data_IF_018539367601
#
_entry.id   IF_018539367601
#
_cell.length_a   1.000
_cell.length_b   1.000
_cell.length_c   1.000
_cell.angle_alpha   90.00
_cell.angle_beta   90.00
_cell.angle_gamma   90.00
#
_symmetry.space_group_name_H-M   'P 1'
#
loop_
_entity.id
_entity.type
_entity.pdbx_description
1 polymer ?
#
# COMPACT_ATOMS: atom_id res chain seq x y z
N UNK A 1 56.45 -28.63 20.04
CA UNK A 1 54.96 -28.22 19.78
C UNK A 1 55.13 -26.84 19.19
N UNK A 2 54.52 -27.10 18.02
CA UNK A 2 54.67 -25.48 16.89
C UNK A 2 53.65 -25.13 16.99
N UNK A 3 53.82 -24.21 17.76
CA UNK A 3 52.47 -23.18 18.63
C UNK A 3 51.46 -22.65 17.47
N UNK A 4 51.93 -22.27 15.92
CA UNK A 4 51.59 -21.99 14.78
C UNK A 4 50.80 -22.98 14.53
N UNK A 5 51.21 -24.68 14.47
CA UNK A 5 50.28 -25.61 13.71
C UNK A 5 49.16 -25.84 14.61
N UNK A 6 49.50 -25.70 15.60
CA UNK A 6 48.17 -26.08 16.71
C UNK A 6 47.09 -24.87 16.39
N UNK A 7 47.12 -23.60 16.38
CA UNK A 7 46.48 -22.50 16.01
C UNK A 7 45.99 -22.85 14.74
N UNK A 8 46.35 -23.06 14.12
CA UNK A 8 46.05 -23.24 12.32
C UNK A 8 44.75 -24.43 12.60
N UNK A 9 45.49 -25.26 13.02
CA UNK A 9 44.27 -26.69 13.57
C UNK A 9 43.03 -25.96 14.43
N UNK A 10 43.05 -25.30 14.83
CA UNK A 10 41.84 -24.88 16.05
C UNK A 10 41.11 -23.77 14.75
N UNK A 11 41.44 -23.01 13.84
CA UNK A 11 40.96 -22.00 13.16
C UNK A 11 40.05 -23.08 12.53
N UNK A 12 40.85 -23.92 11.39
CA UNK A 12 40.29 -25.20 10.98
C UNK A 12 38.74 -25.63 11.23
N UNK A 13 38.97 -26.16 12.76
CA UNK A 13 38.13 -27.01 13.29
C UNK A 13 37.20 -25.68 13.80
N UNK A 14 36.95 -24.55 13.65
CA UNK A 14 36.15 -23.70 14.60
C UNK A 14 35.38 -22.95 12.91
N UNK A 15 35.95 -23.21 11.76
CA UNK A 15 35.55 -23.05 10.79
C UNK A 15 34.69 -23.57 10.06
N UNK A 16 35.01 -25.17 10.14
CA UNK A 16 34.09 -26.26 10.18
C UNK A 16 32.64 -25.83 10.99
N UNK A 17 33.05 -25.64 12.30
CA UNK A 17 31.87 -25.81 13.12
C UNK A 17 30.79 -24.94 12.88
N UNK A 18 31.59 -23.37 12.28
CA UNK A 18 30.86 -22.00 11.94
C UNK A 18 29.69 -22.61 10.40
N UNK A 19 30.30 -23.36 9.72
CA UNK A 19 29.37 -23.66 8.61
C UNK A 19 28.49 -24.36 8.93
N UNK A 20 28.89 -25.34 9.66
CA UNK A 20 27.58 -26.32 10.43
C UNK A 20 26.65 -26.03 11.06
N UNK A 21 26.93 -24.69 11.55
CA UNK A 21 25.68 -23.98 12.48
C UNK A 21 25.13 -23.23 11.20
N UNK A 22 26.16 -22.25 10.67
CA UNK A 22 25.17 -22.05 9.16
C UNK A 22 23.92 -23.00 8.60
N UNK A 23 24.44 -23.94 7.92
CA UNK A 23 23.89 -24.69 7.63
C UNK A 23 22.52 -25.28 7.64
N UNK A 24 23.00 -25.72 9.30
CA UNK A 24 21.51 -26.20 9.99
C UNK A 24 20.55 -25.05 10.73
N UNK A 25 20.82 -23.90 10.14
CA UNK A 25 20.14 -23.08 10.49
C UNK A 25 19.51 -22.84 9.44
N UNK A 26 20.00 -22.83 8.06
CA UNK A 26 19.37 -22.90 6.83
C UNK A 26 18.63 -23.62 6.33
N UNK A 27 18.95 -24.65 6.96
CA UNK A 27 17.95 -26.22 6.65
C UNK A 27 16.53 -25.83 7.44
N UNK A 28 16.59 -25.23 8.79
CA UNK A 28 15.82 -25.36 9.73
C UNK A 28 14.61 -23.91 9.10
N UNK A 29 15.49 -23.34 8.84
CA UNK A 29 14.76 -22.27 8.00
C UNK A 29 14.22 -22.61 6.49
N UNK A 30 14.42 -23.67 5.87
CA UNK A 30 13.69 -24.03 4.65
C UNK A 30 12.63 -24.97 4.69
N UNK A 31 12.98 -25.65 5.85
CA UNK A 31 11.71 -26.77 6.63
C UNK A 31 10.24 -25.67 7.58
N UNK A 32 10.53 -24.89 7.50
CA UNK A 32 9.92 -23.94 8.61
C UNK A 32 9.14 -23.00 7.07
N UNK A 33 9.29 -22.94 5.76
CA UNK A 33 9.03 -22.05 4.58
C UNK A 33 8.08 -23.01 4.11
N UNK A 34 8.68 -24.18 3.96
CA UNK A 34 7.80 -25.30 3.34
C UNK A 34 6.48 -25.66 4.28
N UNK A 35 6.78 -25.90 5.37
CA UNK A 35 5.25 -25.69 6.27
C UNK A 35 4.96 -24.48 6.47
N UNK A 36 5.59 -23.71 6.21
CA UNK A 36 4.09 -22.22 6.19
C UNK A 36 3.42 -21.97 4.95
N UNK A 37 4.29 -22.36 3.50
CA UNK A 37 3.58 -22.62 2.12
C UNK A 37 2.32 -23.32 2.43
N UNK A 38 2.70 -24.59 2.97
CA UNK A 38 1.42 -25.55 3.55
C UNK A 38 0.35 -25.39 3.96
N UNK A 39 0.73 -24.59 4.79
CA UNK A 39 -0.79 -23.98 5.73
C UNK A 39 -1.35 -22.70 5.07
N UNK A 40 -0.41 -22.05 4.02
CA UNK A 40 -1.04 -21.10 3.19
C UNK A 40 -2.29 -21.63 2.30
N UNK A 41 -1.52 -22.61 1.82
CA UNK A 41 -2.48 -23.26 0.51
C UNK A 41 -3.76 -23.81 0.87
N UNK A 42 -3.67 -24.50 2.49
CA UNK A 42 -4.74 -24.90 3.63
C UNK A 42 -5.63 -23.66 3.84
N UNK A 43 -5.18 -22.79 4.48
CA UNK A 43 -6.41 -21.74 4.62
C UNK A 43 -7.34 -21.11 2.75
N UNK A 44 -6.00 -21.18 2.22
CA UNK A 44 -6.39 -20.93 0.86
C UNK A 44 -7.74 -21.56 0.67
N UNK A 45 -7.81 -22.72 0.57
CA UNK A 45 -8.44 -23.69 0.42
C UNK A 45 -9.82 -23.61 1.21
N UNK A 46 -9.60 -23.56 2.52
CA UNK A 46 -10.82 -23.45 3.84
C UNK A 46 -11.85 -21.95 3.71
N UNK A 47 -10.86 -20.88 3.05
CA UNK A 47 -11.37 -19.79 2.31
C UNK A 47 -12.12 -19.71 1.11
N UNK A 48 -11.65 -20.44 0.64
CA UNK A 48 -12.77 -20.73 -1.12
C UNK A 48 -13.64 -21.37 -0.30
N UNK A 49 -13.72 -22.62 0.29
CA UNK A 49 -14.75 -23.75 0.25
C UNK A 49 -15.74 -22.63 1.14
N UNK A 50 -15.54 -21.55 2.10
CA UNK A 50 -16.26 -20.94 3.41
C UNK A 50 -16.84 -19.67 2.08
N UNK A 51 -16.04 -19.48 1.26
CA UNK A 51 -16.98 -18.45 0.21
C UNK A 51 -17.79 -18.65 -0.49
N UNK A 52 -17.60 -20.11 -1.30
CA UNK A 52 -18.91 -21.01 -1.65
C UNK A 52 -20.11 -21.37 -1.49
N UNK A 53 -19.74 -21.40 -0.10
CA UNK A 53 -20.89 -21.74 0.98
C UNK A 53 -21.61 -20.75 1.02
N UNK A 54 -21.26 -19.64 1.10
CA UNK A 54 -21.59 -18.37 1.31
C UNK A 54 -22.01 -17.73 0.26
N UNK A 55 -22.00 -18.13 -1.04
CA UNK A 55 -22.61 -17.77 -2.31
C UNK A 55 -21.65 -16.16 -3.04
N UNK A 56 -20.55 -16.21 -2.09
CA UNK A 56 -19.10 -15.12 -2.74
C UNK A 56 -18.59 -15.39 -3.89
N UNK A 57 -19.03 -14.94 -4.94
CA UNK A 57 -18.10 -15.29 -5.93
C UNK A 57 -16.62 -14.67 -5.88
N UNK A 58 -15.98 -15.17 -5.93
CA UNK A 58 -14.27 -15.02 -5.82
C UNK A 58 -14.08 -15.05 -7.39
N UNK A 59 -14.40 -13.92 -8.08
CA UNK A 59 -13.47 -13.32 -9.10
C UNK A 59 -12.46 -12.70 -8.65
N UNK A 60 -11.37 -13.81 -8.95
CA UNK A 60 -9.76 -12.91 -9.15
C UNK A 60 -9.60 -12.67 -7.52
N UNK A 61 -9.51 -13.86 -7.30
CA UNK A 61 -8.32 -13.82 -5.82
C UNK A 61 -6.37 -13.48 -6.27
N UNK A 62 -6.34 -12.60 -6.75
CA UNK A 62 -5.17 -11.98 -6.23
C UNK A 62 -5.19 -11.43 -5.15
N UNK A 63 -4.40 -11.62 -3.61
CA UNK A 63 -4.66 -11.33 -2.65
C UNK A 63 -5.60 -9.93 -1.75
N UNK A 64 -6.33 -9.64 -0.99
CA UNK A 64 -6.51 -8.77 -0.85
C UNK A 64 -5.33 -7.68 -0.34
N UNK A 65 -4.27 -6.97 -1.25
CA UNK A 65 -3.31 -6.45 -1.32
C UNK A 65 -3.11 -5.84 -0.13
N UNK A 66 -2.35 -6.12 1.17
CA UNK A 66 -2.33 -5.53 2.33
C UNK A 66 -2.44 -4.33 2.31
N UNK A 67 -3.88 -3.98 2.88
CA UNK A 67 -5.06 -2.88 2.76
C UNK A 67 -3.83 -1.52 2.67
N UNK A 68 -3.51 -1.28 1.20
CA UNK A 68 -2.52 -0.94 0.86
C UNK A 68 -2.51 0.81 0.69
N UNK A 69 -2.24 1.29 2.22
CA UNK A 69 -2.73 3.19 2.77
C UNK A 69 -2.68 3.92 1.04
N UNK A 70 -3.31 3.93 1.16
CA UNK A 70 -4.32 4.69 -0.16
C UNK A 70 -3.24 5.49 -0.78
N UNK A 71 -2.19 5.16 -1.96
CA UNK A 71 -0.98 6.18 -2.04
C UNK A 71 -1.19 7.16 -2.29
N UNK A 72 -1.06 8.08 -1.30
CA UNK A 72 -1.37 9.53 -0.98
C UNK A 72 -1.51 10.10 -2.56
N UNK A 73 -2.40 10.63 -2.88
CA UNK A 73 -2.36 11.29 -3.99
C UNK A 73 -1.49 12.65 -4.22
N UNK A 74 -0.51 12.55 -4.99
CA UNK A 74 0.17 13.20 -5.17
C UNK A 74 -0.46 15.30 -5.04
N UNK A 75 0.16 16.23 -4.26
CA UNK A 75 -0.47 17.65 -4.76
C UNK A 75 -0.30 18.10 -5.67
N UNK A 76 0.54 17.82 -6.69
CA UNK A 76 0.45 17.63 -8.28
C UNK A 76 -0.97 17.36 -8.89
N UNK A 77 -1.01 15.90 -8.59
CA UNK A 77 -2.16 14.84 -9.01
C UNK A 77 -3.72 15.70 -8.67
N UNK A 78 -3.58 16.17 -7.90
CA UNK A 78 -4.88 16.65 -6.91
C UNK A 78 -5.20 17.97 -7.51
N UNK A 79 -4.08 19.12 -8.08
CA UNK A 79 -4.39 20.12 -8.03
C UNK A 79 -4.44 20.19 -9.76
N UNK A 80 -4.04 19.42 -10.53
CA UNK A 80 -4.44 18.94 -12.02
C UNK A 80 -5.70 18.35 -11.97
N UNK A 81 -6.34 17.70 -11.78
CA UNK A 81 -7.48 17.13 -11.23
C UNK A 81 -8.38 18.44 -10.67
N UNK A 82 -8.46 18.72 -10.01
CA UNK A 82 -9.44 19.81 -9.54
C UNK A 82 -9.62 20.93 -10.52
N UNK A 83 -8.36 21.17 -10.69
CA UNK A 83 -8.40 22.02 -11.59
C UNK A 83 -9.09 22.05 -13.13
N UNK A 84 -9.22 20.82 -13.74
CA UNK A 84 -9.33 20.45 -15.09
C UNK A 84 -11.23 20.51 -14.62
N UNK A 85 -11.31 19.79 -13.30
CA UNK A 85 -13.28 19.39 -13.14
C UNK A 85 -13.35 21.38 -13.37
N UNK A 86 -12.92 21.77 -12.64
CA UNK A 86 -13.51 23.60 -12.70
C UNK A 86 -13.83 24.36 -13.87
N UNK A 87 -12.52 23.65 -14.99
CA UNK A 87 -12.49 24.45 -16.57
C UNK A 87 -13.72 23.78 -17.17
N UNK A 88 -13.83 22.56 -16.96
CA UNK A 88 -15.12 22.01 -17.52
C UNK A 88 -16.64 22.61 -16.74
N UNK A 89 -16.08 23.01 -15.74
CA UNK A 89 -17.74 23.49 -15.44
C UNK A 89 -17.66 24.93 -15.06
N UNK A 90 -17.74 25.70 -16.23
CA UNK A 90 -17.92 26.81 -15.84
C UNK A 90 -18.92 27.90 -14.86
N UNK A 91 -19.59 27.25 -15.08
CA UNK A 91 -21.17 27.20 -14.15
C UNK A 91 -20.76 27.34 -12.30
N UNK A 92 -19.29 26.44 -12.39
CA UNK A 92 -18.93 26.54 -10.54
C UNK A 92 -19.52 25.01 -10.22
N UNK A 93 -18.38 24.44 -9.40
CA UNK A 93 -19.47 23.20 -8.38
C UNK A 93 -19.11 23.46 -7.63
N UNK A 94 -19.85 22.39 -6.17
CA UNK A 94 -20.02 22.39 -4.95
C UNK A 94 -18.40 21.57 -4.46
N UNK A 95 -18.20 21.92 -3.16
CA UNK A 95 -16.94 21.45 -2.49
C UNK A 95 -17.04 19.54 -3.31
N UNK A 96 -18.34 19.65 -2.39
CA UNK A 96 -19.16 17.61 -2.61
C UNK A 96 -18.82 17.16 -4.11
N UNK A 97 -19.31 17.65 -5.13
CA UNK A 97 -19.60 17.22 -6.77
C UNK A 97 -17.72 17.55 -6.98
N UNK A 98 -16.73 18.56 -6.70
CA UNK A 98 -15.74 18.10 -6.99
C UNK A 98 -14.79 17.37 -6.79
N UNK A 99 -15.30 16.24 -5.47
CA UNK A 99 -14.65 15.03 -4.48
C UNK A 99 -15.46 14.32 -5.22
N UNK A 100 -16.55 14.55 -5.38
CA UNK A 100 -17.12 12.99 -6.74
C UNK A 100 -16.33 13.00 -7.72
N UNK A 101 -16.60 13.83 -8.80
CA UNK A 101 -16.15 13.65 -10.07
C UNK A 101 -14.49 13.52 -10.09
N UNK A 102 -13.58 14.01 -9.40
CA UNK A 102 -12.11 14.00 -9.03
C UNK A 102 -11.76 12.74 -8.77
N UNK A 103 -12.74 11.98 -7.86
CA UNK A 103 -12.33 10.79 -6.63
C UNK A 103 -10.81 11.35 -5.39
N UNK A 104 -11.03 12.97 -5.42
CA UNK A 104 -10.07 13.26 -4.57
C UNK A 104 -10.70 13.53 -3.40
N UNK A 105 -10.52 13.32 -2.20
CA UNK A 105 -11.24 13.15 -0.95
C UNK A 105 -11.46 14.90 -0.69
N UNK A 106 -12.81 14.79 0.24
CA UNK A 106 -13.44 16.16 0.86
C UNK A 106 -12.24 16.95 1.50
N UNK A 107 -11.29 16.43 2.51
CA UNK A 107 -10.90 16.78 2.83
C UNK A 107 -9.44 17.54 2.42
N UNK A 108 -8.75 16.71 1.52
CA UNK A 108 -7.70 17.63 0.68
C UNK A 108 -8.73 18.09 -0.79
N UNK A 109 -9.43 18.20 -1.40
CA UNK A 109 -10.22 19.45 -1.57
C UNK A 109 -10.19 20.68 -0.75
N UNK A 110 -10.92 20.80 0.16
CA UNK A 110 -10.79 22.04 1.31
C UNK A 110 -9.22 22.68 1.66
N UNK A 111 -8.50 21.61 1.50
CA UNK A 111 -7.07 21.75 1.99
C UNK A 111 -6.18 22.60 0.39
N UNK A 112 -6.61 22.14 -0.54
CA UNK A 112 -6.56 22.63 -2.26
C UNK A 112 -7.03 24.06 -1.91
N UNK A 113 -8.31 24.51 -2.18
CA UNK A 113 -9.05 25.63 -2.00
C UNK A 113 -8.58 26.82 -0.88
N UNK A 114 -8.35 26.17 0.29
CA UNK A 114 -7.45 27.31 0.89
C UNK A 114 -6.27 27.49 0.52
N UNK A 115 -5.59 26.56 0.00
CA UNK A 115 -4.03 26.97 -0.45
C UNK A 115 -3.79 27.78 -2.16
N UNK A 116 -4.88 27.42 -2.80
CA UNK A 116 -5.25 28.32 -3.78
C UNK A 116 -5.89 29.58 -4.30
N UNK A 117 -6.41 30.34 -3.27
CA UNK A 117 -7.07 31.24 -3.17
C UNK A 117 -7.04 32.63 -4.35
N UNK A 118 -6.07 32.48 -4.83
CA UNK A 118 -5.47 33.76 -5.98
C UNK A 118 -6.24 33.16 -7.08
N UNK A 119 -6.36 31.56 -7.15
CA UNK A 119 -6.77 31.08 -8.27
C UNK A 119 -8.27 31.02 -8.57
N UNK A 120 -8.99 30.63 -7.49
CA UNK A 120 -9.98 30.34 -7.42
C UNK A 120 -11.03 31.60 -7.11
N UNK A 121 -12.37 31.51 -7.27
CA UNK A 121 -13.59 32.40 -6.29
C UNK A 121 -14.41 31.03 -6.22
N UNK A 122 -15.22 31.80 -4.82
CA UNK A 122 -16.50 31.26 -4.10
C UNK A 122 -17.60 31.76 -3.81
N UNK A 123 -18.68 31.40 -4.46
CA UNK A 123 -20.18 32.35 -4.73
C UNK A 123 -20.71 31.27 -3.83
N UNK A 124 -21.91 32.12 -3.01
CA UNK A 124 -23.08 31.50 -2.41
C UNK A 124 -22.34 31.30 -0.93
N UNK A 125 -23.76 31.39 -0.14
CA UNK A 125 -23.70 30.89 1.13
C UNK A 125 -22.98 29.79 1.82
N UNK A 126 -22.61 29.40 3.01
CA UNK A 126 -22.37 28.09 3.40
C UNK A 126 -22.50 26.61 2.86
N UNK A 127 -24.09 26.44 2.71
CA UNK A 127 -24.16 25.00 1.88
C UNK A 127 -24.68 25.35 0.63
N UNK A 128 -24.47 26.17 0.23
CA UNK A 128 -24.81 26.50 -1.21
C UNK A 128 -23.27 26.89 -2.15
N UNK A 129 -22.25 27.02 -0.99
CA UNK A 129 -21.16 27.69 -1.85
C UNK A 129 -20.68 26.53 -3.27
N UNK A 130 -20.25 27.45 -4.30
CA UNK A 130 -20.17 26.79 -5.81
C UNK A 130 -18.53 27.48 -5.61
N UNK A 131 -17.29 26.46 -5.72
CA UNK A 131 -16.53 26.94 -6.40
C UNK A 131 -16.18 27.34 -7.70
N UNK A 132 -15.74 28.55 -8.05
CA UNK A 132 -15.27 28.59 -9.75
C UNK A 132 -13.80 28.53 -9.91
N UNK A 133 -13.30 28.95 -11.17
CA UNK A 133 -11.42 29.62 -11.59
C UNK A 133 -11.99 30.42 -11.51
N UNK A 134 -11.05 31.39 -11.18
CA UNK A 134 -10.84 32.81 -11.54
C UNK A 134 -10.20 32.92 -13.31
#
# INVERSE_FOLDING_TARGET
MDITKEIERQAQELQKKLELLRDNNLQELVTKKAALETQLTDIEGQISNTCKRLGISMAGSSSPARAERRTRMGGDVIRVKITEVLKASPQGLSQIDIAKQTGVSYASVINFLKDNQDSIRTEGDRKSKLVFLK
#
